data_IF_725087911393
#
_entry.id   IF_725087911393
#
_cell.length_a   1.000
_cell.length_b   1.000
_cell.length_c   1.000
_cell.angle_alpha   90.00
_cell.angle_beta   90.00
_cell.angle_gamma   90.00
#
_symmetry.space_group_name_H-M   'P 1'
#
loop_
_entity.id
_entity.type
_entity.pdbx_description
1 polymer ?
#
# COMPACT_ATOMS: atom_id res chain seq x y z
N UNK A 1 -31.30 2.84 3.62
CA UNK A 1 -29.66 3.63 3.23
C UNK A 1 -30.43 4.70 2.78
N UNK A 2 -29.39 6.07 3.33
CA UNK A 2 -29.68 7.22 2.71
C UNK A 2 -29.37 7.63 1.63
N UNK A 3 -30.24 8.46 0.50
CA UNK A 3 -29.81 9.00 -0.41
C UNK A 3 -28.17 9.43 -0.69
N UNK A 4 -27.30 8.67 -1.61
CA UNK A 4 -25.96 9.73 -1.40
C UNK A 4 -24.84 8.78 0.05
N UNK A 5 -25.42 8.62 0.99
CA UNK A 5 -24.42 8.53 2.34
C UNK A 5 -23.79 7.26 1.94
N UNK A 6 -22.60 7.09 2.31
CA UNK A 6 -21.81 5.87 2.77
C UNK A 6 -22.30 5.50 3.75
N UNK A 7 -21.96 4.03 3.12
CA UNK A 7 -22.13 2.69 4.19
C UNK A 7 -21.54 1.32 3.81
N UNK A 8 -20.99 0.69 4.46
CA UNK A 8 -20.64 -0.64 4.31
C UNK A 8 -20.91 -1.89 3.89
N UNK A 9 -20.39 -2.12 2.71
CA UNK A 9 -20.87 -3.36 2.17
C UNK A 9 -21.25 -4.38 3.05
N UNK A 10 -20.54 -4.64 4.18
CA UNK A 10 -20.97 -5.73 5.06
C UNK A 10 -22.33 -6.25 4.97
N UNK A 11 -23.39 -5.07 5.12
CA UNK A 11 -24.61 -4.74 5.63
C UNK A 11 -25.13 -5.20 4.43
N UNK A 12 -25.25 -5.73 3.29
CA UNK A 12 -25.51 -6.37 1.93
C UNK A 12 -24.63 -7.60 2.17
N UNK A 13 -23.88 -8.28 2.65
CA UNK A 13 -23.90 -9.75 2.72
C UNK A 13 -24.65 -10.30 3.21
N UNK A 14 -24.82 -11.89 2.92
CA UNK A 14 -25.28 -12.77 3.76
C UNK A 14 -24.82 -12.76 4.90
N UNK A 15 -23.95 -13.08 5.47
CA UNK A 15 -23.52 -13.00 6.77
C UNK A 15 -23.87 -11.59 7.58
N UNK A 16 -23.62 -9.88 7.54
CA UNK A 16 -24.20 -9.30 7.73
C UNK A 16 -26.08 -9.09 7.80
N UNK A 17 -26.35 -9.65 7.00
CA UNK A 17 -28.18 -9.90 6.44
C UNK A 17 -28.57 -10.83 7.66
N UNK A 18 -27.77 -11.67 8.19
CA UNK A 18 -28.19 -12.88 9.32
C UNK A 18 -27.69 -12.07 10.21
N UNK A 19 -26.64 -11.73 10.72
CA UNK A 19 -26.49 -10.88 11.80
C UNK A 19 -27.99 -9.90 12.59
N UNK A 20 -28.04 -9.21 11.38
CA UNK A 20 -28.95 -8.24 10.72
C UNK A 20 -30.53 -8.81 11.99
N UNK A 21 -30.39 -9.49 11.12
CA UNK A 21 -32.10 -10.91 11.80
C UNK A 21 -31.65 -11.15 12.70
N UNK A 22 -31.02 -11.58 13.55
CA UNK A 22 -30.28 -11.85 15.15
C UNK A 22 -30.38 -10.87 15.77
N UNK A 23 -30.07 -9.85 15.06
CA UNK A 23 -30.35 -8.69 16.00
C UNK A 23 -31.51 -8.02 16.39
N UNK A 24 -32.45 -8.31 15.50
CA UNK A 24 -34.09 -7.60 15.06
C UNK A 24 -34.78 -8.78 16.14
N UNK A 25 -34.14 -10.20 16.42
CA UNK A 25 -35.00 -11.12 17.30
C UNK A 25 -34.54 -11.03 18.91
N UNK A 26 -33.53 -9.83 19.50
CA UNK A 26 -33.07 -9.96 20.87
C UNK A 26 -33.42 -8.02 20.59
N UNK A 27 -34.56 -7.53 20.73
CA UNK A 27 -34.81 -6.82 21.24
C UNK A 27 -34.84 -6.10 22.16
N UNK A 28 -34.89 -7.48 23.56
CA UNK A 28 -34.71 -6.88 24.91
C UNK A 28 -33.70 -7.95 25.08
N UNK A 29 -32.30 -6.62 26.09
CA UNK A 29 -31.01 -7.24 25.80
C UNK A 29 -31.28 -7.93 27.99
N UNK A 30 -32.22 -7.74 28.41
CA UNK A 30 -32.90 -8.98 29.66
C UNK A 30 -33.40 -10.27 29.38
N UNK A 31 -33.38 -10.42 28.12
CA UNK A 31 -34.71 -11.63 27.30
C UNK A 31 -33.86 -12.97 27.65
N UNK A 32 -34.38 -13.95 28.49
CA UNK A 32 -33.14 -15.00 28.43
C UNK A 32 -33.26 -16.05 27.44
N UNK A 33 -31.60 -16.32 26.51
CA UNK A 33 -31.25 -17.56 25.48
C UNK A 33 -30.76 -18.26 26.44
N UNK A 34 -31.41 -19.66 26.11
CA UNK A 34 -31.92 -20.71 26.50
C UNK A 34 -29.73 -21.60 25.72
N UNK A 35 -29.24 -21.90 26.38
CA UNK A 35 -27.76 -22.34 25.50
C UNK A 35 -28.31 -23.84 25.27
N UNK A 36 -27.94 -24.51 24.63
CA UNK A 36 -27.54 -25.91 24.48
C UNK A 36 -27.07 -26.85 26.02
N UNK A 37 -27.91 -27.42 26.13
CA UNK A 37 -27.52 -28.37 27.68
C UNK A 37 -25.92 -28.51 27.35
N UNK A 38 -25.40 -28.58 28.39
CA UNK A 38 -23.67 -29.14 28.73
C UNK A 38 -23.65 -30.88 28.93
N UNK A 39 -22.72 -31.12 28.74
CA UNK A 39 -21.99 -32.62 29.14
C UNK A 39 -23.08 -32.89 30.08
N UNK A 40 -23.50 -32.43 31.28
CA UNK A 40 -24.37 -32.97 32.67
C UNK A 40 -26.04 -32.65 31.96
N UNK A 41 -26.03 -32.19 30.87
CA UNK A 41 -27.87 -32.41 30.79
C UNK A 41 -28.37 -30.86 30.85
N UNK A 42 -27.74 -30.02 31.92
CA UNK A 42 -27.94 -28.52 32.94
C UNK A 42 -28.16 -27.61 31.33
N UNK A 43 -29.38 -27.44 30.77
CA UNK A 43 -29.96 -26.14 30.19
C UNK A 43 -29.19 -24.83 30.90
N UNK A 44 -28.29 -23.49 30.13
CA UNK A 44 -28.41 -22.53 31.01
C UNK A 44 -28.65 -21.52 30.17
N UNK A 45 -29.36 -20.40 31.19
CA UNK A 45 -30.02 -19.59 30.48
C UNK A 45 -29.20 -17.94 30.91
N UNK A 46 -28.91 -17.72 29.71
CA UNK A 46 -28.39 -16.15 29.88
C UNK A 46 -29.07 -15.27 29.40
N UNK A 47 -28.67 -14.27 29.85
CA UNK A 47 -29.14 -12.71 29.57
C UNK A 47 -28.80 -12.69 28.05
N UNK A 48 -29.73 -12.26 27.00
CA UNK A 48 -29.28 -11.74 25.07
C UNK A 48 -28.57 -11.02 24.89
N UNK A 49 -28.39 -10.27 26.01
CA UNK A 49 -27.05 -8.96 26.19
C UNK A 49 -25.72 -9.90 26.38
N UNK A 50 -25.65 -10.77 27.31
CA UNK A 50 -24.30 -11.62 26.95
C UNK A 50 -23.96 -12.08 26.25
N UNK A 51 -24.89 -12.40 25.08
CA UNK A 51 -24.62 -13.08 23.77
C UNK A 51 -24.19 -12.05 22.93
N UNK A 52 -24.07 -10.53 22.87
CA UNK A 52 -23.74 -10.13 21.84
C UNK A 52 -22.24 -9.67 22.07
N UNK A 53 -21.84 -10.43 20.85
CA UNK A 53 -20.65 -9.82 20.24
C UNK A 53 -21.24 -8.52 19.59
N UNK A 54 -19.86 -8.07 19.54
CA UNK A 54 -20.84 -6.28 18.85
C UNK A 54 -20.22 -7.08 17.22
N UNK A 55 -21.55 -7.06 17.09
CA UNK A 55 -21.17 -7.49 14.99
C UNK A 55 -20.05 -6.39 15.00
N UNK A 56 -18.70 -7.41 14.32
CA UNK A 56 -17.71 -6.03 14.23
C UNK A 56 -17.73 -6.02 12.74
N UNK A 57 -18.80 -4.67 12.30
CA UNK A 57 -19.00 -4.52 10.69
C UNK A 57 -17.71 -4.27 10.01
N UNK A 58 -17.78 -5.73 8.92
CA UNK A 58 -16.58 -5.99 8.55
C UNK A 58 -15.64 -4.15 7.06
N UNK A 59 -14.91 -4.03 7.10
CA UNK A 59 -14.73 -2.80 6.24
C UNK A 59 -14.95 -3.80 5.18
N UNK A 60 -15.02 -2.67 4.12
CA UNK A 60 -15.20 -2.98 2.50
C UNK A 60 -13.37 -3.83 2.01
N UNK A 61 -12.63 -3.13 2.91
CA UNK A 61 -11.33 -3.82 2.16
C UNK A 61 -10.93 -4.82 2.65
N UNK A 62 -11.75 -5.43 3.98
CA UNK A 62 -11.22 -6.80 4.58
C UNK A 62 -12.53 -7.84 4.33
N UNK A 63 -13.81 -8.07 3.40
CA UNK A 63 -14.17 -8.33 2.72
C UNK A 63 -13.55 -9.41 1.82
N UNK A 64 -14.22 -10.83 1.71
CA UNK A 64 -14.20 -11.70 0.91
C UNK A 64 -14.27 -11.25 -0.67
N UNK A 65 -13.95 -12.08 -1.86
CA UNK A 65 -14.77 -11.73 -2.89
C UNK A 65 -15.96 -12.34 -2.87
N UNK A 66 -15.93 -13.27 -2.91
CA UNK A 66 -17.54 -14.17 -2.13
C UNK A 66 -18.33 -13.07 -1.54
N UNK A 67 -18.33 -12.36 -0.41
CA UNK A 67 -18.82 -11.48 -0.09
C UNK A 67 -18.93 -10.02 -0.92
N UNK A 68 -18.10 -9.70 -1.12
CA UNK A 68 -18.05 -8.20 -1.95
C UNK A 68 -18.97 -8.97 -3.28
N UNK A 69 -18.99 -9.60 -3.54
CA UNK A 69 -19.93 -9.98 -5.08
C UNK A 69 -21.37 -9.87 -5.05
N UNK A 70 -21.57 -10.39 -3.55
CA UNK A 70 -23.14 -10.57 -2.72
C UNK A 70 -23.34 -8.83 -2.32
N UNK A 71 -22.57 -8.67 -1.67
CA UNK A 71 -22.60 -7.18 -1.28
C UNK A 71 -22.87 -6.08 -2.65
N UNK A 72 -22.11 -6.53 -3.69
CA UNK A 72 -21.81 -5.60 -4.54
C UNK A 72 -23.55 -5.63 -4.99
N UNK A 73 -23.94 -6.63 -5.50
CA UNK A 73 -25.11 -6.39 -6.63
C UNK A 73 -26.60 -6.40 -5.39
N UNK A 74 -26.72 -7.07 -4.24
CA UNK A 74 -27.55 -6.38 -3.44
C UNK A 74 -27.88 -4.93 -3.29
N UNK A 75 -26.65 -4.01 -3.06
CA UNK A 75 -26.47 -2.77 -3.01
C UNK A 75 -26.66 -2.00 -4.27
N UNK A 76 -26.25 -2.69 -5.44
CA UNK A 76 -27.28 -2.16 -6.33
C UNK A 76 -28.56 -2.22 -6.94
N UNK A 77 -29.04 -3.19 -6.30
CA UNK A 77 -30.52 -3.39 -6.28
C UNK A 77 -31.31 -2.49 -4.96
N UNK A 78 -30.39 -2.13 -3.65
CA UNK A 78 -30.93 -1.03 -2.67
C UNK A 78 -30.51 0.33 -3.13
N UNK A 79 -30.05 0.63 -4.22
CA UNK A 79 -29.66 1.75 -4.76
C UNK A 79 -31.04 2.16 -5.68
N UNK A 80 -30.98 1.03 -6.75
CA UNK A 80 -33.08 1.09 -7.27
C UNK A 80 -33.68 1.56 -6.08
N UNK A 81 -33.90 0.75 -5.32
CA UNK A 81 -35.03 0.69 -4.55
C UNK A 81 -35.10 2.59 -3.91
N UNK A 82 -34.19 3.00 -3.33
CA UNK A 82 -33.70 3.92 -2.64
C UNK A 82 -34.29 5.32 -3.53
N UNK A 83 -34.42 5.10 -5.00
CA UNK A 83 -34.41 5.90 -6.03
C UNK A 83 -33.25 6.87 -6.30
N UNK A 84 -32.05 6.31 -6.43
CA UNK A 84 -30.58 7.07 -6.81
C UNK A 84 -30.70 6.89 -8.26
N UNK A 85 -29.87 7.82 -8.59
CA UNK A 85 -30.22 8.47 -10.01
C UNK A 85 -29.45 7.48 -10.84
N UNK A 86 -29.86 7.42 -11.84
CA UNK A 86 -29.22 5.73 -12.80
C UNK A 86 -28.24 6.40 -12.92
N UNK A 87 -27.53 7.71 -13.23
CA UNK A 87 -26.10 7.94 -14.12
C UNK A 87 -24.91 7.13 -12.84
N UNK A 88 -26.03 7.31 -11.79
CA UNK A 88 -24.81 7.06 -10.19
C UNK A 88 -24.96 5.84 -10.16
N UNK A 89 -26.20 4.59 -10.31
CA UNK A 89 -26.48 3.29 -10.36
C UNK A 89 -25.14 3.11 -11.55
N UNK A 90 -26.03 3.19 -12.49
CA UNK A 90 -24.72 2.65 -14.18
C UNK A 90 -23.40 2.68 -13.12
N UNK A 91 -22.70 3.90 -13.21
CA UNK A 91 -21.48 4.04 -12.90
C UNK A 91 -20.72 3.28 -11.84
N UNK A 92 -21.65 2.61 -10.51
CA UNK A 92 -21.43 1.57 -9.82
C UNK A 92 -21.50 0.61 -10.29
N UNK A 93 -22.51 -0.22 -10.85
CA UNK A 93 -22.16 -1.24 -12.12
C UNK A 93 -20.89 -1.68 -12.95
N UNK A 94 -21.00 -0.49 -14.11
CA UNK A 94 -19.52 -0.41 -14.19
C UNK A 94 -18.39 -0.84 -13.17
N UNK A 95 -18.18 0.37 -12.51
CA UNK A 95 -17.12 0.32 -11.35
C UNK A 95 -16.75 -1.02 -11.03
N UNK A 96 -17.88 -1.97 -10.51
CA UNK A 96 -17.82 -3.31 -9.94
C UNK A 96 -17.80 -4.42 -10.71
N UNK A 97 -18.35 -4.08 -12.18
CA UNK A 97 -18.04 -5.18 -13.22
C UNK A 97 -16.71 -5.32 -13.56
N UNK A 98 -16.16 -4.08 -13.78
CA UNK A 98 -14.77 -3.87 -14.00
C UNK A 98 -13.75 -4.97 -13.33
N UNK A 99 -14.04 -4.70 -12.09
CA UNK A 99 -12.99 -4.73 -10.63
C UNK A 99 -13.02 -6.46 -11.05
N UNK A 100 -14.45 -6.81 -11.06
CA UNK A 100 -14.99 -8.58 -11.01
C UNK A 100 -14.23 -8.72 -12.02
N UNK A 101 -14.02 -8.18 -13.28
CA UNK A 101 -13.33 -8.60 -14.89
C UNK A 101 -11.84 -8.05 -14.78
N UNK A 102 -11.07 -7.30 -14.12
CA UNK A 102 -9.94 -7.46 -13.94
C UNK A 102 -8.97 -8.28 -14.02
N UNK A 103 -7.99 -8.55 -15.03
CA UNK A 103 -6.61 -9.17 -14.54
C UNK A 103 -6.55 -9.96 -13.25
N UNK A 104 -6.12 -9.36 -12.17
CA UNK A 104 -5.53 -9.03 -11.37
C UNK A 104 -6.80 -9.76 -10.36
N UNK A 105 -7.92 -9.87 -10.25
CA UNK A 105 -8.93 -11.20 -10.06
C UNK A 105 -8.69 -12.33 -10.13
N UNK A 106 -8.08 -12.71 -11.58
CA UNK A 106 -7.56 -14.04 -12.08
C UNK A 106 -6.63 -14.46 -11.83
N UNK A 107 -5.85 -13.23 -11.22
CA UNK A 107 -4.24 -14.15 -10.81
C UNK A 107 -3.57 -14.72 -9.33
N UNK A 108 -2.62 -15.42 -9.41
CA UNK A 108 -3.16 -16.57 -8.36
C UNK A 108 -2.26 -15.92 -7.30
N UNK A 109 -1.49 -14.59 -7.31
CA UNK A 109 -1.26 -13.76 -6.49
C UNK A 109 -2.00 -12.94 -5.77
N UNK A 110 -2.51 -13.64 -4.50
CA UNK A 110 -3.34 -12.89 -3.34
C UNK A 110 -3.24 -11.07 -3.17
N UNK A 111 -2.39 -10.88 -3.09
CA UNK A 111 -2.12 -9.36 -2.87
C UNK A 111 -2.50 -8.92 -4.08
N UNK A 112 -2.73 -8.64 -5.39
CA UNK A 112 -3.64 -8.02 -6.36
C UNK A 112 -4.81 -8.58 -6.43
N UNK A 113 -5.42 -9.60 -5.72
CA UNK A 113 -6.83 -9.97 -5.60
C UNK A 113 -6.88 -8.98 -4.38
N UNK A 114 -5.93 -8.83 -3.20
CA UNK A 114 -6.60 -8.25 -2.06
C UNK A 114 -6.70 -6.41 -2.32
N UNK A 115 -5.71 -5.94 -3.25
CA UNK A 115 -5.48 -4.77 -3.95
C UNK A 115 -6.50 -4.06 -4.49
N UNK A 116 -7.17 -4.88 -5.35
CA UNK A 116 -8.46 -4.59 -6.05
C UNK A 116 -9.67 -4.24 -4.75
N UNK A 117 -9.74 -5.31 -3.74
CA UNK A 117 -10.45 -4.92 -2.87
C UNK A 117 -10.47 -3.53 -1.95
N UNK A 118 -9.04 -3.09 -1.28
CA UNK A 118 -8.45 -1.87 -0.78
C UNK A 118 -8.54 -0.82 -2.30
N UNK A 119 -8.33 -0.69 -3.33
CA UNK A 119 -9.29 0.03 -3.98
C UNK A 119 -10.32 0.52 -4.35
N UNK A 120 -11.28 -0.86 -4.40
CA UNK A 120 -12.67 -0.28 -3.99
C UNK A 120 -12.96 0.38 -2.71
N UNK A 121 -12.83 -0.02 -1.77
CA UNK A 121 -13.12 0.47 -0.62
C UNK A 121 -12.42 2.04 -0.50
N UNK A 122 -11.49 2.36 -0.78
CA UNK A 122 -10.45 3.54 -0.74
C UNK A 122 -11.68 4.98 -1.91
N UNK A 123 -11.70 4.27 -3.00
CA UNK A 123 -12.50 4.44 -3.96
C UNK A 123 -14.07 4.97 -3.58
N UNK A 124 -14.58 3.93 -3.01
CA UNK A 124 -15.75 3.97 -2.81
C UNK A 124 -16.12 5.45 -1.64
N UNK A 125 -15.32 5.37 -0.71
CA UNK A 125 -15.43 5.72 0.53
C UNK A 125 -15.26 7.64 0.08
N UNK A 126 -14.09 7.96 -0.41
CA UNK A 126 -13.96 8.96 -1.18
C UNK A 126 -14.84 9.70 -1.56
N UNK A 127 -15.33 8.92 -2.72
CA UNK A 127 -16.37 9.05 -3.78
C UNK A 127 -17.86 9.51 -3.31
N UNK A 128 -17.89 8.96 -1.85
CA UNK A 128 -19.44 9.01 -1.11
C UNK A 128 -19.03 10.24 -0.41
N UNK A 129 -17.86 10.72 -0.17
CA UNK A 129 -17.03 12.54 0.51
C UNK A 129 -17.39 13.51 -0.52
N UNK A 130 -16.81 13.21 -1.73
CA UNK A 130 -16.62 14.29 -2.88
C UNK A 130 -17.41 14.32 -4.03
N UNK A 131 -18.49 13.07 -3.89
CA UNK A 131 -19.25 13.10 -5.23
C UNK A 131 -20.31 14.09 -5.63
N UNK A 132 -20.92 14.49 -4.73
CA UNK A 132 -21.59 15.51 -4.47
C UNK A 132 -21.37 16.99 -4.49
N UNK A 133 -20.00 16.49 -4.78
CA UNK A 133 -19.27 18.49 -4.89
C UNK A 133 -18.73 18.45 -6.61
N UNK A 134 -18.36 19.60 -6.97
CA UNK A 134 -18.31 19.59 -8.05
C UNK A 134 -16.74 19.15 -8.28
N UNK A 135 -16.25 18.48 -7.82
CA UNK A 135 -14.72 17.75 -7.66
C UNK A 135 -15.81 16.13 -7.73
N UNK A 136 -16.52 15.73 -7.77
CA UNK A 136 -16.17 14.71 -8.05
C UNK A 136 -16.22 13.95 -9.25
N UNK A 137 -15.62 12.83 -8.84
CA UNK A 137 -15.03 12.12 -10.11
C UNK A 137 -16.34 10.53 -10.44
N UNK A 138 -16.29 10.03 -12.17
CA UNK A 138 -16.49 9.00 -12.19
C UNK A 138 -15.59 7.43 -11.95
N UNK A 139 -16.40 6.85 -11.23
CA UNK A 139 -15.54 5.29 -10.47
C UNK A 139 -15.80 4.45 -11.76
N UNK A 140 -16.42 4.61 -12.47
CA UNK A 140 -16.80 3.40 -13.85
C UNK A 140 -15.03 2.80 -14.58
N UNK A 141 -14.35 3.82 -14.39
CA UNK A 141 -13.16 3.26 -14.91
C UNK A 141 -11.53 3.09 -13.99
N UNK A 142 -11.42 2.18 -13.61
CA UNK A 142 -10.36 1.60 -13.17
C UNK A 142 -8.57 3.03 -13.27
N UNK A 143 -8.61 3.23 -12.27
CA UNK A 143 -7.49 4.51 -12.36
C UNK A 143 -6.60 3.69 -12.10
N UNK A 144 -5.56 3.00 -13.21
CA UNK A 144 -4.59 2.29 -12.94
C UNK A 144 -3.06 2.37 -11.67
N UNK A 145 -3.25 3.79 -11.94
CA UNK A 145 -2.12 4.39 -10.86
C UNK A 145 -2.53 4.14 -9.83
N UNK A 146 -3.89 4.74 -9.32
CA UNK A 146 -4.50 4.44 -7.90
C UNK A 146 -4.29 3.20 -7.37
N UNK A 147 -4.74 2.12 -8.27
CA UNK A 147 -4.65 0.95 -7.92
C UNK A 147 -3.31 0.02 -8.05
N UNK A 148 -2.79 0.41 -8.48
CA UNK A 148 -1.04 0.31 -8.41
C UNK A 148 -0.71 0.56 -6.82
N UNK A 149 -0.93 2.20 -6.28
CA UNK A 149 -0.61 2.76 -5.31
C UNK A 149 -1.30 2.05 -4.07
N UNK A 150 -2.51 1.27 -4.17
CA UNK A 150 -3.23 0.96 -2.78
C UNK A 150 -2.89 -0.96 -3.28
N UNK A 151 -1.94 -1.46 -4.18
CA UNK A 151 -1.26 -2.73 -4.23
C UNK A 151 0.23 -2.60 -2.98
N UNK A 152 0.62 -1.21 -3.47
CA UNK A 152 2.19 -0.70 -2.79
C UNK A 152 1.84 -0.84 -1.19
N UNK A 153 0.49 -0.37 -0.98
CA UNK A 153 -0.12 0.12 0.69
C UNK A 153 0.06 -1.47 1.39
N UNK A 154 -0.57 -1.97 0.06
CA UNK A 154 -0.40 -3.50 1.04
C UNK A 154 0.84 -4.00 0.85
N UNK A 155 1.56 -4.36 -0.13
CA UNK A 155 2.85 -4.72 -0.15
C UNK A 155 3.93 -3.69 1.37
N UNK A 156 3.60 -3.30 1.61
CA UNK A 156 4.35 -1.93 2.27
C UNK A 156 3.89 -2.52 3.57
N UNK A 157 2.53 -2.81 4.23
CA UNK A 157 1.72 -3.70 5.30
C UNK A 157 2.57 -5.11 5.64
N UNK A 158 2.55 -6.02 4.83
CA UNK A 158 2.83 -7.42 4.58
C UNK A 158 4.34 -7.56 5.12
N UNK A 159 5.40 -6.48 4.63
CA UNK A 159 6.67 -6.17 5.21
C UNK A 159 6.78 -5.76 6.55
N UNK A 160 6.10 -4.86 6.85
CA UNK A 160 5.86 -4.36 8.52
C UNK A 160 5.76 -4.90 9.12
N UNK A 161 4.61 -5.89 9.10
CA UNK A 161 4.13 -7.60 9.61
C UNK A 161 5.22 -8.55 9.97
N UNK A 162 5.72 -8.65 8.95
CA UNK A 162 7.15 -9.42 9.02
C UNK A 162 8.28 -9.06 9.59
N UNK A 163 8.76 -7.93 9.47
CA UNK A 163 9.85 -7.09 10.40
C UNK A 163 9.55 -6.85 11.73
N UNK A 164 8.32 -6.81 12.24
CA UNK A 164 8.10 -6.79 13.37
C UNK A 164 7.73 -8.42 13.99
N UNK A 165 7.55 -9.21 13.66
CA UNK A 165 7.84 -10.49 13.74
C UNK A 165 8.95 -11.64 14.09
N UNK A 166 10.53 -10.55 13.68
CA UNK A 166 11.56 -11.49 13.07
C UNK A 166 12.34 -11.76 14.52
N UNK A 167 12.52 -12.65 15.15
CA UNK A 167 13.18 -12.99 17.01
C UNK A 167 14.27 -11.91 17.11
N UNK A 168 14.87 -11.46 18.23
CA UNK A 168 16.04 -10.41 18.35
C UNK A 168 16.95 -11.95 18.22
N UNK A 169 17.98 -11.91 16.80
CA UNK A 169 18.94 -12.68 17.38
C UNK A 169 20.19 -12.21 18.05
N UNK A 170 20.15 -13.01 18.91
CA UNK A 170 21.17 -12.57 20.20
C UNK A 170 22.63 -12.93 19.45
N UNK A 171 23.47 -12.19 19.03
CA UNK A 171 24.58 -12.01 18.87
C UNK A 171 25.27 -12.63 20.07
N UNK A 172 25.79 -13.77 19.59
CA UNK A 172 26.99 -14.56 20.52
C UNK A 172 28.01 -14.62 20.08
N UNK A 173 29.12 -14.14 19.87
CA UNK A 173 30.22 -13.85 19.24
C UNK A 173 31.17 -15.36 19.14
N UNK A 174 31.41 -15.31 18.15
CA UNK A 174 32.69 -16.52 17.64
C UNK A 174 33.94 -15.95 16.60
N UNK A 175 34.79 -15.86 16.88
CA UNK A 175 36.03 -15.58 15.57
C UNK A 175 36.30 -16.46 15.03
N UNK A 176 36.63 -16.33 13.76
CA UNK A 176 37.27 -16.95 13.09
C UNK A 176 38.08 -16.10 11.80
N UNK A 177 39.27 -16.26 11.60
CA UNK A 177 40.63 -15.81 11.30
C UNK A 177 40.49 -16.24 9.85
N UNK A 178 41.35 -15.32 9.02
CA UNK A 178 42.36 -15.83 7.67
C UNK A 178 40.83 -16.23 6.68
N UNK A 179 41.28 -15.48 5.28
CA UNK A 179 42.52 -15.81 4.88
C UNK A 179 42.82 -14.81 3.69
N UNK A 180 43.33 -13.29 3.07
CA UNK A 180 43.41 -12.50 1.87
C UNK A 180 43.80 -12.91 0.99
N UNK A 181 43.18 -13.44 -0.39
CA UNK A 181 43.79 -13.40 -1.61
C UNK A 181 43.50 -12.79 -2.63
N UNK A 182 44.95 -11.92 -2.45
CA UNK A 182 44.79 -10.64 -4.09
C UNK A 182 44.72 -11.77 -4.56
N UNK A 183 43.91 -10.83 -6.10
CA UNK A 183 44.22 -11.13 -7.39
C UNK A 183 44.54 -9.91 -8.35
N UNK A 184 45.62 -9.55 -8.57
CA UNK A 184 46.07 -8.16 -9.53
C UNK A 184 45.48 -8.57 -11.01
N UNK A 185 45.71 -6.91 -11.72
CA UNK A 185 45.30 -6.64 -13.35
C UNK A 185 43.91 -6.53 -13.10
N UNK A 186 43.77 -5.82 -14.27
CA UNK A 186 44.33 -5.20 -15.16
C UNK A 186 43.99 -3.59 -15.95
N UNK A 187 44.41 -2.59 -15.89
CA UNK A 187 44.07 -1.62 -17.05
C UNK A 187 43.69 -2.03 -18.42
N UNK A 188 42.87 -1.72 -18.74
CA UNK A 188 42.86 -1.33 -20.56
C UNK A 188 42.03 0.34 -20.55
N UNK A 189 42.88 1.22 -20.38
CA UNK A 189 42.69 2.10 -21.62
C UNK A 189 41.83 2.47 -23.19
N UNK A 190 41.08 2.91 -23.43
CA UNK A 190 40.48 3.83 -24.91
C UNK A 190 39.86 4.40 -24.76
N UNK A 191 40.56 5.37 -25.26
CA UNK A 191 39.77 6.90 -26.11
C UNK A 191 40.08 6.72 -27.20
N UNK A 192 39.74 7.11 -28.33
CA UNK A 192 38.70 8.56 -29.03
C UNK A 192 37.77 8.29 -29.63
N UNK A 193 36.99 8.98 -29.87
CA UNK A 193 36.55 9.86 -30.89
C UNK A 193 35.70 11.17 -31.06
N UNK A 194 36.70 12.07 -31.03
CA UNK A 194 35.51 13.27 -31.22
C UNK A 194 35.15 13.89 -32.52
N UNK A 195 33.76 14.73 -32.28
CA UNK A 195 33.35 14.92 -33.78
C UNK A 195 32.57 16.03 -32.96
N UNK A 196 33.09 17.47 -33.54
CA UNK A 196 33.19 18.79 -33.29
C UNK A 196 31.90 19.08 -34.21
N UNK A 197 30.45 20.13 -33.00
CA UNK A 197 29.69 20.39 -33.91
C UNK A 197 29.30 21.29 -33.14
N UNK A 198 28.63 22.53 -32.84
CA UNK A 198 27.90 23.93 -32.27
C UNK A 198 27.64 23.68 -30.82
N UNK A 199 28.07 24.78 -30.63
CA UNK A 199 28.20 25.87 -29.67
C UNK A 199 26.82 26.43 -28.99
N UNK A 200 25.74 25.80 -28.94
CA UNK A 200 24.76 26.52 -28.15
C UNK A 200 25.26 26.39 -26.85
N UNK A 201 25.04 27.88 -26.10
CA UNK A 201 25.02 27.98 -24.64
C UNK A 201 23.93 27.18 -23.92
N UNK A 202 23.89 26.06 -23.34
CA UNK A 202 23.62 25.16 -23.19
C UNK A 202 22.89 25.80 -21.27
N UNK A 203 21.53 26.03 -20.91
CA UNK A 203 21.19 26.48 -19.67
C UNK A 203 21.85 25.30 -18.86
N UNK A 204 22.45 25.42 -17.99
CA UNK A 204 22.72 24.30 -17.16
C UNK A 204 21.54 23.24 -16.16
N UNK A 205 21.25 22.77 -17.00
CA UNK A 205 20.13 21.81 -16.42
C UNK A 205 20.73 20.87 -14.99
N UNK A 206 20.42 21.62 -14.16
CA UNK A 206 20.72 20.59 -12.75
C UNK A 206 19.55 19.29 -12.74
N UNK A 207 20.32 18.31 -13.29
CA UNK A 207 20.08 16.70 -12.89
C UNK A 207 19.84 16.56 -11.39
N UNK A 208 18.45 16.35 -10.72
CA UNK A 208 17.99 15.39 -9.48
C UNK A 208 18.85 14.69 -9.35
N UNK A 209 19.08 14.43 -8.19
CA UNK A 209 20.34 13.59 -7.00
C UNK A 209 19.86 12.21 -7.86
N UNK A 210 21.02 11.45 -8.10
CA UNK A 210 19.97 9.77 -7.65
C UNK A 210 19.93 9.45 -6.13
N UNK A 211 19.16 8.90 -6.03
CA UNK A 211 18.80 7.87 -4.01
C UNK A 211 19.69 7.24 -3.46
N UNK A 212 20.57 6.70 -4.62
CA UNK A 212 21.35 5.45 -4.52
C UNK A 212 22.93 6.66 -4.32
N UNK A 213 23.39 6.90 -5.62
CA UNK A 213 24.88 7.20 -5.47
C UNK A 213 24.84 8.95 -4.98
N UNK A 214 23.73 9.75 -5.15
CA UNK A 214 23.79 10.80 -4.46
C UNK A 214 24.37 11.71 -5.61
N UNK A 215 24.52 11.19 -7.35
CA UNK A 215 25.29 12.11 -8.18
C UNK A 215 24.21 12.61 -9.05
N UNK A 216 24.65 13.67 -9.47
CA UNK A 216 23.68 14.52 -10.71
C UNK A 216 24.25 14.37 -11.76
N UNK A 217 24.52 13.32 -12.25
CA UNK A 217 25.08 12.93 -13.67
C UNK A 217 24.12 12.25 -14.47
N UNK A 218 24.10 11.67 -15.78
CA UNK A 218 23.05 11.37 -16.55
C UNK A 218 23.51 9.60 -16.32
N UNK A 219 22.38 8.63 -15.95
CA UNK A 219 22.56 7.35 -15.39
C UNK A 219 21.23 6.80 -16.00
N UNK A 220 20.95 5.85 -15.59
CA UNK A 220 19.23 5.52 -15.49
C UNK A 220 19.21 4.93 -14.06
N UNK A 221 18.92 6.01 -13.34
CA UNK A 221 18.85 6.21 -11.78
C UNK A 221 18.03 4.88 -11.17
N UNK A 222 17.04 4.29 -11.31
CA UNK A 222 16.30 3.30 -11.38
C UNK A 222 16.52 1.75 -11.64
N UNK A 223 17.80 1.64 -12.16
CA UNK A 223 19.03 0.79 -12.21
C UNK A 223 20.29 1.15 -11.87
N UNK A 224 20.40 1.65 -10.61
CA UNK A 224 21.49 2.67 -9.82
C UNK A 224 21.88 1.26 -8.99
N UNK A 225 23.13 0.87 -9.01
CA UNK A 225 23.43 -0.55 -8.21
C UNK A 225 24.90 -0.25 -7.29
N UNK A 226 25.55 1.21 -7.69
CA UNK A 226 26.34 1.70 -7.00
C UNK A 226 26.45 1.06 -5.21
N UNK A 227 27.91 0.43 -4.91
CA UNK A 227 27.97 0.63 -3.31
C UNK A 227 28.41 1.93 -2.88
N UNK A 228 28.88 2.74 -3.76
CA UNK A 228 29.05 4.05 -3.38
C UNK A 228 28.91 5.30 -3.52
N UNK A 229 28.75 6.42 -3.10
CA UNK A 229 28.28 7.64 -3.08
C UNK A 229 29.24 7.82 -4.74
N UNK A 230 28.32 9.25 -5.41
CA UNK A 230 29.24 9.69 -6.55
C UNK A 230 31.07 10.29 -6.57
N UNK A 231 31.34 10.43 -5.25
CA UNK A 231 32.74 10.89 -4.85
C UNK A 231 33.52 9.19 -4.45
N UNK A 232 32.79 8.11 -4.81
CA UNK A 232 33.34 7.28 -4.05
C UNK A 232 33.88 7.00 -2.70
N UNK A 233 33.47 8.69 -1.67
CA UNK A 233 34.03 8.73 -0.13
C UNK A 233 33.25 7.75 0.54
N UNK A 234 31.62 7.55 0.23
CA UNK A 234 30.97 7.43 1.56
C UNK A 234 30.48 5.67 0.66
N UNK A 235 30.08 4.90 1.40
CA UNK A 235 29.20 3.63 1.41
C UNK A 235 27.67 4.72 1.49
N UNK A 236 27.18 3.88 0.33
CA UNK A 236 25.60 4.12 -0.36
C UNK A 236 25.14 3.64 1.12
N UNK A 237 24.00 4.24 1.99
CA UNK A 237 23.04 3.79 2.82
C UNK A 237 22.28 2.87 2.38
N UNK A 238 21.39 3.40 1.29
CA UNK A 238 20.55 2.58 0.79
C UNK A 238 20.90 1.81 -0.82
N UNK A 239 19.97 0.93 -1.02
CA UNK A 239 20.47 0.16 -2.43
C UNK A 239 19.07 0.01 -3.31
N UNK A 240 18.79 -0.55 -4.05
CA UNK A 240 17.94 -0.89 -5.10
C UNK A 240 17.59 -2.23 -5.34
N UNK A 241 16.04 -2.72 -4.60
CA UNK A 241 16.05 -4.01 -5.20
C UNK A 241 14.28 -4.19 -4.97
N UNK A 242 14.35 -4.61 -6.63
CA UNK A 242 13.36 -4.73 -7.45
C UNK A 242 12.27 -3.25 -7.78
N UNK A 243 13.63 -2.54 -7.59
CA UNK A 243 12.91 -0.62 -8.17
C UNK A 243 12.93 0.20 -7.00
N UNK A 244 12.87 -0.47 -5.81
CA UNK A 244 12.43 0.10 -4.25
C UNK A 244 13.34 0.28 -3.83
N UNK A 245 13.63 1.04 -3.31
CA UNK A 245 14.82 2.20 -2.21
C UNK A 245 14.96 1.13 -0.81
N UNK A 246 15.89 0.34 -0.45
CA UNK A 246 16.28 -0.09 0.87
C UNK A 246 17.71 0.19 1.81
N UNK A 247 17.37 0.29 2.92
CA UNK A 247 18.63 0.16 3.42
C UNK A 247 19.78 -0.78 3.02
N UNK A 248 20.58 -0.26 2.92
CA UNK A 248 21.96 -1.72 3.13
C UNK A 248 21.95 -2.96 4.20
N UNK A 249 20.97 -2.97 5.01
CA UNK A 249 21.01 -3.59 6.17
C UNK A 249 19.75 -4.51 5.46
N UNK A 250 18.98 -4.47 4.73
CA UNK A 250 18.09 -4.81 4.14
C UNK A 250 16.80 -4.56 4.99
N UNK A 251 16.82 -3.57 6.53
CA UNK A 251 15.29 -3.94 7.18
C UNK A 251 14.63 -2.78 6.98
N UNK A 252 14.84 -1.86 6.17
CA UNK A 252 14.23 -0.81 5.71
C UNK A 252 13.76 -0.72 4.64
N UNK A 253 12.53 -0.59 4.00
CA UNK A 253 11.93 0.00 2.85
C UNK A 253 11.80 1.77 3.49
N UNK A 254 12.44 2.52 2.51
CA UNK A 254 12.44 4.02 2.10
C UNK A 254 11.53 4.79 0.95
N UNK A 255 11.10 5.44 1.88
CA UNK A 255 9.74 6.23 1.23
C UNK A 255 10.82 7.23 -0.10
N UNK A 256 10.29 6.46 -1.29
CA UNK A 256 10.89 7.02 -2.83
C UNK A 256 10.14 8.34 -3.09
N UNK A 257 9.24 8.93 -2.55
CA UNK A 257 8.60 10.31 -2.47
C UNK A 257 9.39 10.85 -1.88
N UNK A 258 9.74 10.84 -0.73
CA UNK A 258 10.69 11.55 0.28
C UNK A 258 12.01 12.21 0.15
N UNK A 259 12.78 11.04 -1.04
CA UNK A 259 14.19 11.46 -2.00
C UNK A 259 13.91 12.22 -2.75
N UNK A 260 12.83 12.74 -3.39
CA UNK A 260 12.33 14.09 -4.15
C UNK A 260 12.57 15.13 -3.75
N UNK A 261 12.74 16.21 -4.29
CA UNK A 261 12.83 17.83 -3.75
C UNK A 261 11.70 18.45 -3.36
N UNK A 262 10.78 17.47 -3.54
CA UNK A 262 9.23 18.11 -3.33
C UNK A 262 8.98 17.06 -1.87
N UNK A 263 9.83 16.39 -1.60
CA UNK A 263 9.49 15.26 -0.40
C UNK A 263 8.26 14.54 -0.50
N UNK A 264 7.31 14.39 0.59
CA UNK A 264 6.64 13.07 0.74
C UNK A 264 5.70 14.25 1.57
N UNK A 265 4.78 14.31 1.56
CA UNK A 265 2.98 14.68 2.17
C UNK A 265 2.46 13.79 3.31
N UNK A 266 2.54 12.67 3.06
CA UNK A 266 1.64 11.35 3.48
C UNK A 266 2.66 11.00 4.97
N UNK A 267 1.92 12.09 6.06
CA UNK A 267 2.14 11.27 7.36
C UNK A 267 2.15 10.41 8.17
N UNK A 268 1.48 9.40 7.47
CA UNK A 268 1.30 7.71 7.41
C UNK A 268 2.83 7.14 7.11
N UNK A 269 3.78 7.62 6.83
CA UNK A 269 5.02 6.97 6.58
C UNK A 269 5.97 7.82 7.27
N UNK A 270 6.03 8.63 8.42
CA UNK A 270 6.96 9.20 8.96
C UNK A 270 8.47 8.16 9.17
N UNK A 271 8.00 6.82 9.78
CA UNK A 271 9.29 5.78 9.97
C UNK A 271 9.79 5.62 8.53
N UNK A 272 9.52 6.02 7.83
CA UNK A 272 10.40 5.45 6.19
C UNK A 272 11.12 6.77 5.67
N UNK A 273 10.64 7.84 6.44
CA UNK A 273 11.06 9.47 5.97
C UNK A 273 12.83 9.51 6.32
N UNK A 274 13.86 8.75 5.99
CA UNK A 274 15.15 8.64 5.88
C UNK A 274 15.66 8.78 4.64
N UNK A 275 16.68 9.82 4.90
CA UNK A 275 17.26 9.64 3.56
C UNK A 275 18.47 8.62 3.31
N UNK A 276 18.37 8.30 2.09
CA UNK A 276 19.20 7.37 1.10
C UNK A 276 20.21 7.63 0.67
N UNK A 277 20.95 8.58 1.54
CA UNK A 277 22.48 9.08 1.36
C UNK A 277 23.60 8.96 3.00
N UNK A 278 22.24 8.98 3.38
CA UNK A 278 22.98 9.25 5.35
C UNK A 278 22.44 8.65 6.02
N UNK A 279 21.03 8.31 5.92
CA UNK A 279 19.88 7.73 7.20
C UNK A 279 19.55 8.87 8.12
N UNK A 280 19.56 10.06 7.55
CA UNK A 280 19.43 11.13 8.32
C UNK A 280 17.66 11.05 8.11
N UNK A 281 16.69 11.46 9.29
CA UNK A 281 15.43 11.67 9.23
C UNK A 281 14.55 13.16 8.63
N UNK A 282 15.93 13.78 9.21
CA UNK A 282 15.23 15.01 8.98
C UNK A 282 15.28 15.81 7.12
N UNK A 283 15.71 14.94 6.43
CA UNK A 283 15.60 15.25 4.75
C UNK A 283 15.42 14.38 4.24
N UNK A 284 15.46 14.44 2.10
CA UNK A 284 15.65 13.20 2.24
C UNK A 284 17.00 13.81 0.57
N UNK A 285 17.10 12.56 -0.05
CA UNK A 285 18.53 12.65 -1.07
C UNK A 285 18.05 13.70 -1.69
N UNK A 286 17.86 14.85 -2.16
CA UNK A 286 18.47 16.04 -2.82
C UNK A 286 18.75 16.74 -2.25
N UNK A 287 18.33 16.82 -0.84
CA UNK A 287 19.21 17.70 0.39
C UNK A 287 19.97 17.23 1.06
N UNK A 288 20.65 15.89 0.83
CA UNK A 288 21.45 15.47 1.53
C UNK A 288 23.01 16.34 1.67
N UNK A 289 23.61 16.32 2.71
CA UNK A 289 25.11 16.98 2.54
C UNK A 289 26.28 16.32 2.11
N UNK A 290 25.60 14.64 1.45
CA UNK A 290 26.70 14.14 0.20
C UNK A 290 26.42 14.19 -0.70
N UNK A 291 25.33 15.02 -1.26
CA UNK A 291 24.69 15.24 -2.79
C UNK A 291 25.65 15.66 -3.04
N UNK A 292 26.00 15.63 -4.68
CA UNK A 292 26.93 16.26 -5.71
C UNK A 292 26.23 17.58 -5.55
N UNK A 293 27.17 18.58 -5.28
CA UNK A 293 27.00 19.93 -5.55
C UNK A 293 26.96 20.26 -7.18
N UNK A 294 25.87 21.24 -7.62
CA UNK A 294 25.27 22.21 -8.82
C UNK A 294 26.09 22.43 -9.24
#
# INVERSE_FOLDING_TARGET
MKLGRYCELHYFTNRGLLEASHSVFISDPEALVMLPPDEDGLCVFIPAGAIRDPATVVKDEDLTWEEFNEAALRMIAAMKVYGWPTDRIDMHIDFWSALQNHRWRLAPDTLKQRALLLYQAQQRRDWHLYGNTPHGWSLAKINQKVLYLARDELFDEQLVSITLQAPAITSSGSSGASHSRSVSAQKRSASPTERTGGARKRAHTIFPCCAVCLGRFPHRVIECSRSRTWDDRHQTFAERIDKALWSKDGKLLLCAAWQREEGCTRRKRHARHICSGCGSISHGAQQCPRVQES
#
